data_IF_623807814247
#
_entry.id   IF_623807814247
#
_cell.length_a   1.000
_cell.length_b   1.000
_cell.length_c   1.000
_cell.angle_alpha   90.00
_cell.angle_beta   90.00
_cell.angle_gamma   90.00
#
_symmetry.space_group_name_H-M   'P 1'
#
loop_
_entity.id
_entity.type
_entity.pdbx_description
1 polymer ?
#
# COMPACT_ATOMS: atom_id res chain seq x y z
N UNK A 1 -33.54 15.56 9.97
CA UNK A 1 -33.94 14.28 10.51
C UNK A 1 -34.23 13.40 9.61
N UNK A 2 -34.20 12.53 10.45
CA UNK A 2 -33.67 11.00 9.46
C UNK A 2 -32.25 10.82 10.09
N UNK A 3 -32.14 9.68 10.88
CA UNK A 3 -32.19 8.74 11.26
C UNK A 3 -32.15 7.47 10.65
N UNK A 4 -31.12 6.60 11.47
CA UNK A 4 -31.07 4.86 11.20
C UNK A 4 -30.83 4.83 9.71
N UNK A 5 -29.96 3.79 9.21
CA UNK A 5 -29.59 2.45 9.54
C UNK A 5 -27.43 2.45 9.15
N UNK A 6 -27.31 1.20 9.61
CA UNK A 6 -27.62 0.04 10.48
C UNK A 6 -26.11 -0.53 11.18
N UNK A 7 -26.09 -1.66 11.36
CA UNK A 7 -24.96 -2.40 11.88
C UNK A 7 -25.17 -4.27 11.74
N UNK A 8 -24.32 -5.25 11.30
CA UNK A 8 -24.39 -6.26 11.19
C UNK A 8 -23.17 -6.86 11.93
N UNK A 9 -23.28 -7.82 13.08
CA UNK A 9 -21.97 -8.39 13.57
C UNK A 9 -21.19 -9.89 12.64
N UNK A 10 -20.19 -10.05 13.35
CA UNK A 10 -18.90 -10.74 12.24
C UNK A 10 -19.57 -12.76 12.02
N UNK A 11 -18.92 -12.39 10.72
CA UNK A 11 -18.96 -14.20 10.19
C UNK A 11 -18.17 -15.38 10.31
N UNK A 12 -18.86 -16.57 10.82
CA UNK A 12 -18.23 -17.61 11.13
C UNK A 12 -17.12 -18.60 11.00
N UNK A 13 -16.31 -18.44 11.86
CA UNK A 13 -15.31 -19.74 11.32
C UNK A 13 -15.64 -20.90 10.55
N UNK A 14 -15.01 -22.05 9.28
CA UNK A 14 -14.90 -22.98 8.99
C UNK A 14 -14.11 -23.93 9.26
N UNK A 15 -14.42 -24.67 10.04
CA UNK A 15 -13.74 -26.09 10.05
C UNK A 15 -13.52 -27.02 8.96
N UNK A 16 -12.69 -28.19 8.46
CA UNK A 16 -12.38 -29.03 7.39
C UNK A 16 -11.76 -30.33 8.16
N UNK A 17 -12.66 -30.95 8.43
CA UNK A 17 -12.30 -32.80 8.70
C UNK A 17 -12.56 -33.13 7.22
N UNK A 18 -12.29 -34.39 6.16
CA UNK A 18 -11.81 -35.58 7.24
C UNK A 18 -10.98 -36.25 6.30
N UNK A 19 -10.41 -37.42 6.36
CA UNK A 19 -10.02 -38.63 5.53
C UNK A 19 -8.71 -39.27 6.19
N UNK A 20 -9.25 -40.89 6.33
CA UNK A 20 -8.50 -42.06 6.87
C UNK A 20 -7.92 -43.04 6.07
N UNK A 21 -6.96 -43.38 5.87
CA UNK A 21 -6.50 -44.90 4.83
C UNK A 21 -5.23 -45.34 4.73
N UNK A 22 -4.30 -45.61 5.43
CA UNK A 22 -4.39 -47.51 6.06
C UNK A 22 -3.81 -48.41 5.56
N UNK A 23 -2.66 -48.71 6.21
CA UNK A 23 -2.50 -50.38 6.37
C UNK A 23 -0.41 -50.80 5.86
N UNK A 24 0.18 -51.18 6.35
CA UNK A 24 0.74 -52.45 5.94
C UNK A 24 2.23 -52.57 6.17
N UNK A 25 3.14 -52.86 6.74
CA UNK A 25 4.37 -53.25 7.12
C UNK A 25 4.81 -54.70 7.38
N UNK A 26 5.61 -55.50 6.39
CA UNK A 26 6.44 -56.27 6.98
C UNK A 26 8.43 -55.89 7.06
N UNK A 27 9.19 -57.11 7.38
CA UNK A 27 10.64 -56.42 7.75
C UNK A 27 11.49 -57.62 7.00
N UNK A 28 12.51 -57.56 6.77
CA UNK A 28 14.01 -58.25 6.40
C UNK A 28 14.24 -59.54 5.49
N UNK A 29 15.05 -59.70 5.39
CA UNK A 29 16.86 -58.99 5.34
C UNK A 29 17.53 -59.16 4.37
N UNK A 30 18.70 -59.05 4.20
CA UNK A 30 19.91 -58.62 3.49
C UNK A 30 20.85 -59.39 2.85
N UNK A 31 21.23 -59.41 1.85
CA UNK A 31 23.46 -59.96 1.42
C UNK A 31 23.93 -59.10 0.41
N UNK A 32 24.87 -58.11 0.74
CA UNK A 32 25.76 -58.29 0.35
C UNK A 32 26.08 -58.09 -1.90
N UNK A 33 27.64 -57.25 -1.61
CA UNK A 33 28.44 -57.69 -2.79
C UNK A 33 28.20 -56.24 -3.54
N UNK A 34 29.18 -55.11 -3.54
CA UNK A 34 29.98 -54.56 -4.50
C UNK A 34 30.16 -54.67 -5.93
N UNK A 35 30.41 -53.88 -6.41
CA UNK A 35 31.43 -53.40 -7.50
C UNK A 35 31.61 -51.52 -7.80
N UNK A 36 32.74 -50.97 -7.57
CA UNK A 36 33.34 -49.52 -7.32
C UNK A 36 33.51 -49.24 -8.80
N UNK A 37 32.27 -48.39 -9.42
CA UNK A 37 32.49 -47.87 -10.59
C UNK A 37 32.76 -45.98 -10.08
N UNK A 38 34.00 -45.63 -10.45
CA UNK A 38 33.86 -43.82 -10.24
C UNK A 38 33.43 -43.81 -11.73
N UNK A 39 32.35 -42.99 -11.13
CA UNK A 39 31.86 -41.62 -12.34
C UNK A 39 31.77 -40.81 -11.96
N UNK A 40 32.44 -39.64 -13.01
CA UNK A 40 32.92 -38.39 -13.12
C UNK A 40 31.94 -37.25 -12.77
N UNK A 41 32.02 -36.53 -11.53
CA UNK A 41 30.98 -36.06 -11.30
C UNK A 41 30.89 -34.97 -11.78
N UNK A 42 29.79 -34.60 -12.55
CA UNK A 42 29.08 -33.52 -13.31
C UNK A 42 28.80 -32.49 -12.18
N UNK A 43 29.58 -31.25 -12.35
CA UNK A 43 29.62 -30.38 -11.14
C UNK A 43 28.36 -29.59 -11.57
N UNK A 44 27.27 -29.96 -10.93
CA UNK A 44 26.23 -29.39 -10.98
C UNK A 44 25.90 -27.62 -10.69
N UNK A 45 26.32 -26.65 -11.54
CA UNK A 45 26.09 -25.10 -11.36
C UNK A 45 25.20 -25.15 -10.85
N UNK A 46 24.56 -25.44 -9.84
CA UNK A 46 23.05 -24.57 -9.21
C UNK A 46 23.00 -23.17 -9.46
N UNK A 47 22.49 -22.74 -10.21
CA UNK A 47 22.58 -20.92 -9.80
C UNK A 47 22.41 -20.64 -8.31
N UNK A 48 23.24 -20.03 -7.52
CA UNK A 48 23.22 -19.92 -6.40
C UNK A 48 21.57 -18.66 -6.31
N UNK A 49 20.44 -19.28 -6.01
CA UNK A 49 19.54 -18.61 -5.89
C UNK A 49 19.64 -17.86 -4.65
N UNK A 50 20.52 -16.34 -4.66
CA UNK A 50 20.68 -15.53 -3.34
C UNK A 50 19.03 -15.51 -2.63
N UNK A 51 19.05 -15.69 -1.73
CA UNK A 51 17.85 -15.35 -0.46
C UNK A 51 17.56 -14.10 -0.74
N UNK A 52 16.43 -13.57 -1.50
CA UNK A 52 16.14 -12.60 -1.65
C UNK A 52 16.07 -11.79 -0.46
N UNK A 53 16.36 -11.40 0.22
CA UNK A 53 16.05 -10.43 1.41
C UNK A 53 14.86 -9.48 1.73
N UNK A 54 13.88 -10.19 2.43
CA UNK A 54 13.27 -8.99 2.56
C UNK A 54 13.37 -7.24 2.84
N UNK A 55 13.41 -6.77 2.20
CA UNK A 55 13.61 -5.37 1.75
C UNK A 55 12.71 -4.84 3.17
N UNK A 56 12.89 -4.53 4.00
CA UNK A 56 12.02 -3.81 4.80
C UNK A 56 11.38 -2.97 4.58
N UNK A 57 10.33 -2.46 4.53
CA UNK A 57 9.45 -1.24 3.74
C UNK A 57 10.05 0.05 4.50
N UNK A 58 10.19 1.42 3.75
CA UNK A 58 10.82 2.37 4.26
C UNK A 58 10.17 3.02 5.51
N UNK A 59 10.61 3.19 6.60
CA UNK A 59 9.73 4.10 7.42
C UNK A 59 9.39 5.76 7.60
N UNK A 60 8.26 5.78 6.61
CA UNK A 60 8.05 7.15 6.37
C UNK A 60 6.99 7.97 7.84
N UNK A 61 7.01 7.37 8.94
CA UNK A 61 6.79 8.23 10.36
C UNK A 61 7.73 9.46 10.42
N UNK A 62 7.05 10.26 10.88
CA UNK A 62 7.65 12.00 11.05
C UNK A 62 6.14 12.42 10.26
N UNK A 63 6.89 14.07 10.62
CA UNK A 63 6.30 15.43 10.77
C UNK A 63 7.06 16.12 9.37
N UNK A 64 6.46 16.51 8.04
CA UNK A 64 6.64 16.70 7.27
C UNK A 64 5.84 18.49 6.95
N UNK A 65 6.71 19.29 6.64
CA UNK A 65 6.54 20.81 6.08
C UNK A 65 6.41 20.79 4.64
N UNK A 66 5.28 21.61 3.86
CA UNK A 66 5.35 21.94 2.35
C UNK A 66 6.48 22.51 2.41
N UNK A 67 6.99 22.17 0.87
CA UNK A 67 8.43 22.94 0.59
C UNK A 67 7.62 23.36 -1.00
N UNK A 68 6.90 22.11 -1.84
CA UNK A 68 6.28 22.90 -3.25
C UNK A 68 5.57 22.13 -3.65
N UNK A 69 5.01 22.73 -4.91
CA UNK A 69 3.75 21.77 -5.58
C UNK A 69 3.91 21.94 -6.93
N UNK A 70 3.50 21.06 -7.98
CA UNK A 70 3.55 21.25 -9.25
C UNK A 70 2.06 20.45 -9.73
N UNK A 71 1.18 21.56 -11.17
CA UNK A 71 0.67 20.60 -11.05
C UNK A 71 -0.63 20.64 -10.66
N UNK A 72 -0.99 21.31 -9.28
CA UNK A 72 -1.99 20.90 -8.55
C UNK A 72 -3.41 21.37 -9.18
N UNK A 73 -3.39 22.89 -9.88
CA UNK A 73 -5.07 23.13 -10.98
C UNK A 73 -5.31 21.95 -12.26
N UNK A 74 -4.22 21.44 -12.39
CA UNK A 74 -4.60 20.29 -13.50
C UNK A 74 -5.27 18.88 -12.72
N UNK A 75 -4.65 18.57 -11.86
CA UNK A 75 -5.06 17.63 -11.27
C UNK A 75 -6.37 17.86 -10.49
N UNK A 76 -6.70 18.76 -9.96
CA UNK A 76 -8.04 19.26 -9.08
C UNK A 76 -9.08 19.22 -10.25
N UNK A 77 -8.85 19.95 -11.60
CA UNK A 77 -9.12 19.95 -12.31
C UNK A 77 -10.31 18.64 -13.07
N UNK A 78 -8.93 17.58 -13.63
CA UNK A 78 -9.48 16.31 -13.55
C UNK A 78 -10.49 15.41 -12.85
N UNK A 79 -10.58 16.41 -12.16
CA UNK A 79 -11.32 15.41 -10.54
C UNK A 79 -12.78 16.58 -10.58
N UNK A 80 -13.20 17.44 -11.40
CA UNK A 80 -14.00 17.86 -11.58
C UNK A 80 -14.21 19.27 -10.85
N UNK A 81 -13.79 19.90 -9.50
CA UNK A 81 -13.10 20.46 -8.80
C UNK A 81 -13.96 22.36 -9.38
N UNK A 82 -14.76 22.40 -8.85
CA UNK A 82 -14.74 24.15 -8.82
C UNK A 82 -13.93 24.97 -9.09
N UNK A 83 -13.62 26.19 -9.91
CA UNK A 83 -12.63 26.78 -10.24
C UNK A 83 -12.07 28.32 -8.97
N UNK A 84 -13.34 28.21 -8.12
CA UNK A 84 -13.28 28.90 -6.93
C UNK A 84 -12.36 28.28 -5.76
N UNK A 85 -12.82 26.72 -5.41
CA UNK A 85 -11.95 25.69 -4.77
C UNK A 85 -10.70 25.46 -5.00
N UNK A 86 -10.42 24.77 -6.55
CA UNK A 86 -9.57 24.78 -6.79
C UNK A 86 -8.36 26.11 -7.14
N UNK A 87 -8.41 27.71 -6.66
CA UNK A 87 -8.08 28.64 -6.60
C UNK A 87 -7.79 27.99 -4.94
N UNK A 88 -8.60 28.17 -4.43
CA UNK A 88 -8.13 28.25 -2.70
C UNK A 88 -7.20 27.13 -2.60
N UNK A 89 -7.35 25.90 -2.85
CA UNK A 89 -6.56 24.76 -2.33
C UNK A 89 -5.49 24.85 -3.19
N UNK A 90 -4.96 25.47 -4.19
CA UNK A 90 -3.73 25.82 -5.15
C UNK A 90 -2.62 26.97 -3.75
N UNK A 91 -3.36 27.78 -2.96
CA UNK A 91 -2.71 28.59 -1.88
C UNK A 91 -2.39 27.97 -1.00
N UNK A 92 -3.30 26.77 -0.48
CA UNK A 92 -3.19 25.83 0.31
C UNK A 92 -1.13 25.23 0.93
N UNK A 93 -1.19 25.09 1.64
CA UNK A 93 0.65 24.31 2.24
C UNK A 93 0.30 23.47 2.85
N UNK A 94 -0.32 22.33 2.87
CA UNK A 94 -0.59 21.40 3.55
C UNK A 94 1.05 20.85 4.50
N UNK A 95 0.79 20.59 5.69
CA UNK A 95 1.47 20.24 6.05
C UNK A 95 1.48 18.62 6.08
N UNK A 96 2.02 17.49 6.69
CA UNK A 96 1.83 16.18 6.91
C UNK A 96 1.91 15.19 7.85
N UNK A 97 1.63 15.02 8.45
CA UNK A 97 2.02 13.88 9.88
C UNK A 97 1.67 12.02 9.30
N UNK A 98 2.74 11.67 9.65
CA UNK A 98 2.46 10.12 9.09
C UNK A 98 2.84 9.06 10.27
N UNK A 99 2.08 8.26 10.80
CA UNK A 99 2.23 7.34 11.69
C UNK A 99 2.44 5.96 11.20
N UNK A 100 3.15 5.09 11.27
CA UNK A 100 3.41 3.44 10.56
C UNK A 100 3.70 2.84 12.11
N UNK A 101 2.50 1.83 12.40
CA UNK A 101 2.45 0.92 13.39
C UNK A 101 2.51 -0.74 13.11
N UNK A 102 3.30 -1.03 12.47
CA UNK A 102 3.05 -2.40 11.94
C UNK A 102 2.62 -2.54 10.38
N UNK A 103 1.47 -3.10 10.50
CA UNK A 103 0.82 -3.01 9.28
C UNK A 103 -0.39 -2.07 8.98
N UNK A 104 0.00 -1.12 10.08
CA UNK A 104 -1.33 0.25 10.45
C UNK A 104 -0.56 1.46 10.01
N UNK A 105 -1.21 2.10 9.15
CA UNK A 105 -0.93 3.31 8.97
C UNK A 105 -1.86 4.49 9.08
N UNK A 106 -1.31 5.44 9.88
CA UNK A 106 -2.38 6.82 9.92
C UNK A 106 -1.22 7.64 8.91
N UNK A 107 -2.51 8.29 8.01
CA UNK A 107 -1.61 9.74 6.95
C UNK A 107 -2.70 11.10 7.57
N UNK A 108 -2.23 12.32 8.30
CA UNK A 108 -2.74 13.45 8.57
C UNK A 108 -2.40 14.65 7.79
N UNK A 109 -3.23 14.81 6.45
CA UNK A 109 -2.74 16.05 6.00
C UNK A 109 -3.61 17.53 6.42
N UNK A 110 -2.94 18.66 7.13
CA UNK A 110 -3.12 19.11 8.22
C UNK A 110 -3.36 20.71 7.10
N UNK A 111 -4.16 21.36 6.95
CA UNK A 111 -4.72 22.57 6.73
C UNK A 111 -4.82 23.60 7.23
N UNK A 112 -4.77 25.02 6.82
CA UNK A 112 -5.80 26.00 7.82
C UNK A 112 -7.03 26.03 7.50
N UNK A 113 -7.76 25.04 6.60
CA UNK A 113 -9.09 25.09 6.06
C UNK A 113 -10.21 23.81 6.96
N UNK A 114 -9.09 22.72 6.28
CA UNK A 114 -9.52 21.37 6.25
C UNK A 114 -8.56 20.73 7.11
N UNK A 115 -8.56 19.57 7.76
CA UNK A 115 -7.46 18.58 7.32
C UNK A 115 -8.07 17.53 6.92
N UNK A 116 -7.48 16.96 6.62
CA UNK A 116 -7.76 14.88 6.19
C UNK A 116 -6.65 14.09 6.10
N UNK A 117 -7.32 13.07 6.87
CA UNK A 117 -6.70 11.75 7.48
C UNK A 117 -7.38 10.44 7.66
N UNK A 118 -6.08 9.61 6.67
CA UNK A 118 -6.57 8.30 6.38
C UNK A 118 -6.05 7.51 7.37
N UNK A 119 -6.70 6.11 8.10
CA UNK A 119 -6.42 5.72 8.59
C UNK A 119 -6.76 4.34 8.12
N UNK A 120 -6.03 3.13 8.02
CA UNK A 120 -6.11 1.86 7.39
C UNK A 120 -4.59 1.15 7.54
N UNK A 121 -5.21 -0.25 7.19
CA UNK A 121 -4.34 -1.04 7.32
C UNK A 121 -3.76 -1.51 5.92
N UNK A 122 -2.53 -1.55 5.49
CA UNK A 122 -1.56 -2.08 4.61
C UNK A 122 -2.41 -3.26 4.01
N UNK A 123 -2.01 -3.27 2.39
CA UNK A 123 -2.85 -4.49 1.62
C UNK A 123 -4.45 -4.46 2.41
N UNK A 124 -5.24 -3.79 2.88
CA UNK A 124 -6.50 -3.93 2.65
C UNK A 124 -7.21 -3.11 2.17
N UNK A 125 -8.40 -3.28 1.45
CA UNK A 125 -9.41 -2.31 0.61
C UNK A 125 -10.09 -1.46 1.48
N UNK A 126 -10.64 -0.47 1.63
CA UNK A 126 -11.20 0.02 2.45
C UNK A 126 -11.93 1.33 1.77
N UNK A 127 -13.42 1.66 1.88
CA UNK A 127 -14.05 2.94 1.69
C UNK A 127 -13.64 4.26 2.06
N UNK A 128 -13.27 4.65 0.93
CA UNK A 128 -13.32 6.36 1.42
C UNK A 128 -13.46 7.52 1.13
N UNK A 129 -14.26 7.75 1.96
CA UNK A 129 -15.03 9.47 1.95
C UNK A 129 -14.04 10.14 1.68
N UNK A 130 -14.58 10.40 -0.16
CA UNK A 130 -13.61 12.07 -0.13
C UNK A 130 -14.41 13.54 -0.61
N UNK A 131 -15.83 12.62 0.13
CA UNK A 131 -16.90 13.96 0.08
C UNK A 131 -16.21 15.16 0.44
N UNK A 132 -15.25 15.34 1.45
CA UNK A 132 -14.53 16.63 1.81
C UNK A 132 -13.91 17.18 1.11
N UNK A 133 -13.86 16.61 -0.16
CA UNK A 133 -12.45 16.61 -1.41
C UNK A 133 -13.39 17.06 -3.11
N UNK A 134 -14.16 16.29 -3.20
CA UNK A 134 -14.78 15.87 -4.43
C UNK A 134 -15.78 15.39 -4.79
N UNK A 135 -16.84 15.26 -3.25
CA UNK A 135 -18.17 14.75 -3.25
C UNK A 135 -18.22 13.28 -3.86
N UNK A 136 -17.46 12.34 -3.87
CA UNK A 136 -16.94 11.14 -4.58
C UNK A 136 -17.10 10.01 -2.81
N UNK A 137 -16.59 8.89 -2.97
CA UNK A 137 -16.33 7.68 -2.27
C UNK A 137 -15.31 6.89 -3.41
N UNK A 138 -13.98 6.16 -2.86
CA UNK A 138 -13.48 5.05 -3.59
C UNK A 138 -13.41 4.21 -2.73
N UNK A 139 -13.41 2.70 -3.61
CA UNK A 139 -12.24 1.68 -3.07
C UNK A 139 -11.03 1.82 -3.17
N UNK A 140 -10.54 1.95 -1.51
CA UNK A 140 -9.01 2.38 -1.89
C UNK A 140 -7.89 1.44 -1.01
N UNK A 141 -7.21 1.14 -1.68
CA UNK A 141 -6.26 0.06 -1.59
C UNK A 141 -4.77 0.90 -1.11
N UNK A 142 -3.86 0.81 0.01
CA UNK A 142 -2.73 1.34 -0.05
C UNK A 142 -1.92 -0.08 0.53
N UNK A 143 -0.81 0.15 -0.33
CA UNK A 143 0.37 -1.42 -0.50
C UNK A 143 1.68 -1.02 -0.23
N UNK A 144 2.87 -1.02 -0.42
CA UNK A 144 4.21 -1.32 -0.62
C UNK A 144 4.75 -2.26 -2.04
N UNK A 145 4.79 -0.51 -3.21
CA UNK A 145 5.68 -0.95 -4.62
C UNK A 145 7.14 -1.11 -4.60
N UNK A 146 8.33 -1.50 -3.51
CA UNK A 146 9.86 -1.74 -3.43
C UNK A 146 9.49 -0.62 -1.77
N UNK A 147 10.34 0.79 -2.31
CA UNK A 147 10.45 1.14 -1.32
C UNK A 147 9.16 3.07 -1.79
N UNK A 148 8.58 2.42 -2.85
CA UNK A 148 7.04 3.37 -2.53
C UNK A 148 6.11 2.65 -1.82
N UNK A 149 5.33 3.84 -1.39
CA UNK A 149 4.13 3.44 -0.58
C UNK A 149 2.77 3.80 -1.70
N UNK A 150 2.15 2.93 -2.48
CA UNK A 150 1.60 3.52 -3.30
C UNK A 150 0.09 3.46 -2.70
N UNK A 151 -0.97 4.17 -3.36
CA UNK A 151 -2.68 4.00 -2.90
C UNK A 151 -3.38 3.84 -4.54
N UNK A 152 -4.07 3.37 -5.02
CA UNK A 152 -5.21 2.90 -5.70
C UNK A 152 -6.35 3.37 -5.17
N UNK A 153 -6.95 4.04 -5.54
CA UNK A 153 -8.23 4.76 -5.43
C UNK A 153 -9.28 4.78 -6.47
N UNK A 154 -9.61 3.43 -6.21
CA UNK A 154 -10.37 2.62 -7.57
C UNK A 154 -12.28 3.49 -7.20
N UNK A 155 -12.96 4.02 -8.23
CA UNK A 155 -13.97 4.64 -8.55
C UNK A 155 -14.53 5.50 -9.61
N UNK A 156 -15.31 6.42 -9.96
CA UNK A 156 -15.83 7.04 -11.20
C UNK A 156 -14.30 8.01 -11.80
N UNK A 157 -13.36 8.23 -10.80
CA UNK A 157 -12.35 8.58 -12.23
C UNK A 157 -11.45 7.96 -12.44
N UNK A 158 -10.99 7.29 -13.40
CA UNK A 158 -9.64 6.69 -13.93
C UNK A 158 -8.01 6.91 -13.23
N UNK A 159 -7.37 6.20 -13.21
CA UNK A 159 -6.11 6.18 -12.87
C UNK A 159 -5.76 6.91 -11.66
N UNK A 160 -6.88 7.29 -10.90
CA UNK A 160 -6.76 7.85 -9.48
C UNK A 160 -5.95 7.19 -8.46
N UNK A 161 -5.29 8.21 -7.45
CA UNK A 161 -4.22 7.65 -6.76
C UNK A 161 -3.17 8.01 -6.34
N UNK A 162 -2.38 7.78 -5.72
CA UNK A 162 -0.82 8.42 -5.13
C UNK A 162 0.21 8.02 -4.66
N UNK A 163 1.58 8.26 -4.77
CA UNK A 163 2.93 7.58 -4.50
C UNK A 163 2.93 8.08 -3.29
N UNK A 164 3.96 7.74 -2.61
CA UNK A 164 4.94 8.64 -1.44
C UNK A 164 6.15 7.32 -1.09
N UNK A 165 7.29 8.45 -1.49
CA UNK A 165 8.74 7.92 -1.62
C UNK A 165 9.44 8.84 -0.68
N UNK A 166 10.57 8.65 -0.10
CA UNK A 166 11.63 9.27 0.73
C UNK A 166 13.08 9.61 -0.27
N UNK A 167 13.50 10.75 -0.54
CA UNK A 167 14.58 11.35 -1.08
C UNK A 167 15.67 11.63 -0.46
N UNK A 168 16.43 10.99 0.39
CA UNK A 168 16.87 12.10 1.84
C UNK A 168 15.63 12.15 2.59
N UNK A 169 16.11 13.81 2.65
CA UNK A 169 14.85 14.33 4.29
C UNK A 169 13.61 15.00 3.28
N UNK A 170 13.15 14.37 2.36
CA UNK A 170 12.00 14.78 1.57
C UNK A 170 11.38 13.76 1.41
N UNK A 171 10.00 14.21 1.62
CA UNK A 171 8.95 13.47 1.79
C UNK A 171 8.40 13.69 0.01
N UNK A 172 8.55 12.95 -1.19
CA UNK A 172 7.78 13.33 -1.94
C UNK A 172 6.35 12.31 -2.08
N UNK A 173 5.35 13.20 -2.92
CA UNK A 173 3.99 12.66 -3.18
C UNK A 173 3.43 12.88 -5.22
N UNK A 174 3.00 12.05 -5.55
CA UNK A 174 2.55 12.12 -6.71
C UNK A 174 1.33 11.86 -6.85
N UNK A 175 0.17 12.35 -7.00
CA UNK A 175 -0.96 12.21 -7.30
C UNK A 175 -1.27 12.06 -8.70
N UNK A 176 -2.28 11.37 -8.65
CA UNK A 176 -2.50 11.05 -10.45
C UNK A 176 -4.02 10.38 -10.38
N UNK A 177 -4.86 11.51 -11.61
CA UNK A 177 -5.93 11.43 -11.78
C UNK A 177 -6.43 11.87 -13.29
N UNK A 178 -7.10 10.34 -14.11
CA UNK A 178 -6.99 10.66 -15.65
C UNK A 178 -5.50 10.92 -16.02
N UNK A 179 -5.39 11.57 -16.87
CA UNK A 179 -4.51 11.56 -17.39
C UNK A 179 -3.15 12.81 -16.90
N UNK A 180 -3.75 13.44 -16.05
CA UNK A 180 -2.95 14.41 -15.00
C UNK A 180 -2.51 13.70 -14.10
N UNK A 181 -1.06 14.73 -13.76
CA UNK A 181 0.18 14.31 -12.75
C UNK A 181 0.17 15.60 -12.08
N UNK A 182 -0.02 15.41 -10.12
CA UNK A 182 0.06 16.76 -9.64
C UNK A 182 1.26 16.31 -8.45
N UNK A 183 2.66 17.24 -8.24
CA UNK A 183 3.79 16.52 -7.57
C UNK A 183 3.74 17.53 -6.30
N UNK A 184 3.83 17.63 -4.97
CA UNK A 184 4.56 17.87 -3.68
C UNK A 184 5.73 17.47 -3.47
N UNK A 185 6.07 17.97 -2.71
CA UNK A 185 7.77 17.55 -2.21
C UNK A 185 7.83 18.15 -0.37
N UNK A 186 7.64 17.54 0.44
CA UNK A 186 8.00 17.97 1.83
C UNK A 186 8.98 17.82 2.65
N UNK A 187 9.65 18.46 3.68
CA UNK A 187 10.61 18.12 4.36
C UNK A 187 10.43 17.95 5.38
N UNK A 188 11.03 16.87 5.92
CA UNK A 188 10.93 16.06 7.50
C UNK A 188 11.17 17.33 7.92
N UNK A 189 10.85 17.17 9.61
CA UNK A 189 11.08 18.29 10.48
C UNK A 189 11.33 17.21 11.82
N UNK A 190 10.77 16.49 11.98
CA UNK A 190 11.27 15.44 12.92
C UNK A 190 10.77 13.81 12.56
#
# INVERSE_FOLDING_TARGET
>A
MGLLYNLPRPLRERKQERGQRGGGSPRFPALSRSHSFCSPSLVSFQPSILPICPVMPPNLTGYYRFVSQDNMDGYLRALDINVALRKLVCLLKPDKEIIHAGDHMTIRTITSLRNYIMDFDLGKEFEEDLGPVDERKCQTVVSWEGDQLVCEQQGEKRNRGWRHWLEGNHLHLRMTAEDEVCVQIFQKVK
#
